data_IF_479329728700
#
_entry.id   IF_479329728700
#
_cell.length_a   1.000
_cell.length_b   1.000
_cell.length_c   1.000
_cell.angle_alpha   90.00
_cell.angle_beta   90.00
_cell.angle_gamma   90.00
#
_symmetry.space_group_name_H-M   'P 1'
#
loop_
_entity.id
_entity.type
_entity.pdbx_description
1 polymer ?
#
# COMPACT_ATOMS: atom_id res chain seq x y z
N UNK A 1 2.92 41.80 -4.15
CA UNK A 1 2.16 40.72 -4.82
C UNK A 1 3.23 39.49 -4.07
N UNK A 2 2.46 38.41 -3.20
CA UNK A 2 3.29 37.63 -2.71
C UNK A 2 3.01 36.24 -3.55
N UNK A 3 3.98 36.14 -4.34
CA UNK A 3 3.39 34.44 -4.78
C UNK A 3 4.38 33.50 -4.06
N UNK A 4 3.11 32.64 -3.69
CA UNK A 4 3.54 31.78 -2.55
C UNK A 4 3.96 30.30 -3.70
N UNK A 5 4.99 29.85 -3.78
CA UNK A 5 5.10 28.65 -4.33
C UNK A 5 4.42 27.55 -4.31
N UNK A 6 4.05 27.33 -5.60
CA UNK A 6 2.72 26.27 -5.93
C UNK A 6 2.97 24.84 -5.05
N UNK A 7 2.06 24.65 -3.89
CA UNK A 7 2.43 23.46 -2.84
C UNK A 7 2.72 22.13 -3.70
N UNK A 8 4.06 21.56 -3.34
CA UNK A 8 4.68 19.92 -4.27
C UNK A 8 3.54 19.26 -4.33
N UNK A 9 3.35 18.36 -5.07
CA UNK A 9 2.30 17.64 -5.50
C UNK A 9 2.27 16.20 -4.58
N UNK A 10 2.12 16.50 -3.39
CA UNK A 10 2.76 14.88 -2.36
C UNK A 10 1.29 14.50 -2.04
N UNK A 11 1.12 13.31 -2.77
CA UNK A 11 0.17 12.17 -2.24
C UNK A 11 -0.60 12.19 -0.59
N UNK A 12 -1.53 12.45 -0.97
CA UNK A 12 -2.52 13.16 1.05
C UNK A 12 -2.62 11.89 1.07
N UNK A 13 -2.34 11.91 2.20
CA UNK A 13 -2.98 10.10 2.93
C UNK A 13 -4.41 10.19 2.69
N UNK A 14 -4.73 8.69 2.39
CA UNK A 14 -6.35 8.17 2.71
C UNK A 14 -7.34 7.47 3.73
N UNK A 15 -6.42 7.75 4.49
CA UNK A 15 -6.63 7.30 6.14
C UNK A 15 -7.90 6.57 6.45
N UNK A 16 -9.05 7.42 5.82
CA UNK A 16 -10.61 6.77 6.17
C UNK A 16 -10.58 5.93 4.96
N UNK A 17 -10.34 6.39 4.05
CA UNK A 17 -10.17 5.03 2.69
C UNK A 17 -9.81 3.46 2.82
N UNK A 18 -8.36 3.92 3.91
CA UNK A 18 -7.69 2.83 3.86
C UNK A 18 -8.73 1.87 4.98
N UNK A 19 -8.71 2.30 5.94
CA UNK A 19 -9.87 2.11 6.91
C UNK A 19 -11.23 1.36 6.89
N UNK A 20 -11.92 2.15 5.63
CA UNK A 20 -12.86 1.26 5.06
C UNK A 20 -12.98 0.05 4.25
N UNK A 21 -11.24 0.08 3.06
CA UNK A 21 -11.12 -0.54 2.70
C UNK A 21 -11.02 -2.02 3.85
N UNK A 22 -9.86 -1.96 5.04
CA UNK A 22 -9.58 -3.13 5.52
C UNK A 22 -11.17 -3.49 6.48
N UNK A 23 -11.91 -2.71 6.98
CA UNK A 23 -13.12 -2.99 7.38
C UNK A 23 -14.22 -3.84 6.46
N UNK A 24 -13.78 -3.99 5.21
CA UNK A 24 -14.68 -4.88 4.30
C UNK A 24 -13.73 -5.87 3.82
N UNK A 25 -12.24 -5.73 3.82
CA UNK A 25 -11.50 -6.80 3.93
C UNK A 25 -11.13 -7.94 5.73
N UNK A 26 -11.53 -7.34 6.32
CA UNK A 26 -11.02 -7.86 7.64
C UNK A 26 -12.20 -7.46 8.53
N UNK A 27 -13.45 -7.99 8.23
CA UNK A 27 -14.56 -7.46 9.28
C UNK A 27 -14.13 -7.89 10.86
N UNK A 28 -13.28 -8.83 11.29
CA UNK A 28 -12.73 -9.50 12.42
C UNK A 28 -11.72 -8.06 12.85
N UNK A 29 -11.28 -7.69 12.27
CA UNK A 29 -10.32 -6.57 13.00
C UNK A 29 -11.41 -5.40 13.94
N UNK A 30 -11.03 -4.48 15.07
CA UNK A 30 -11.67 -3.93 15.76
C UNK A 30 -10.98 -2.59 14.71
N UNK A 31 -12.14 -1.30 14.50
CA UNK A 31 -11.54 -0.38 13.66
C UNK A 31 -10.97 1.09 14.83
N UNK A 32 -11.52 0.88 15.63
CA UNK A 32 -10.76 1.76 16.62
C UNK A 32 -8.66 1.31 16.61
N UNK A 33 -8.50 -0.31 16.77
CA UNK A 33 -7.40 -0.59 16.96
C UNK A 33 -6.69 -0.04 15.93
N UNK A 34 -7.08 -0.73 14.91
CA UNK A 34 -6.68 -0.05 13.88
C UNK A 34 -6.32 1.36 13.21
N UNK A 35 -7.15 2.25 13.72
CA UNK A 35 -6.43 3.97 13.79
C UNK A 35 -5.84 3.91 14.13
N UNK A 36 -5.96 3.57 16.20
CA UNK A 36 -4.68 3.83 16.69
C UNK A 36 -3.34 3.61 16.32
N UNK A 37 -3.00 2.09 15.41
CA UNK A 37 -1.94 1.39 15.17
C UNK A 37 -1.90 2.09 13.87
N UNK A 38 -2.55 2.95 12.94
CA UNK A 38 -2.58 3.99 11.83
C UNK A 38 -1.63 4.98 12.22
N UNK A 39 -2.14 5.64 13.49
CA UNK A 39 -1.17 6.97 14.23
C UNK A 39 0.26 6.54 14.54
N UNK A 40 -0.17 5.50 15.42
CA UNK A 40 1.03 5.04 16.04
C UNK A 40 2.45 4.95 15.03
N UNK A 41 2.02 4.15 13.89
CA UNK A 41 3.17 3.44 12.87
C UNK A 41 3.37 4.91 12.29
N UNK A 42 2.59 5.87 11.91
CA UNK A 42 2.92 7.77 11.55
C UNK A 42 4.27 8.10 12.87
N UNK A 43 3.78 7.86 13.43
CA UNK A 43 4.48 8.37 14.51
C UNK A 43 5.74 8.09 14.89
N UNK A 44 6.18 6.31 14.71
CA UNK A 44 7.20 6.14 14.65
C UNK A 44 7.96 5.97 13.32
N UNK A 45 7.66 7.05 12.25
CA UNK A 45 8.37 7.14 11.02
C UNK A 45 7.94 6.68 10.15
N UNK A 46 7.04 5.55 9.91
CA UNK A 46 6.73 5.68 8.70
C UNK A 46 5.92 5.94 7.44
N UNK A 47 6.46 5.66 6.28
CA UNK A 47 6.03 6.92 5.49
C UNK A 47 4.53 6.27 5.17
N UNK A 48 3.59 7.24 4.22
CA UNK A 48 2.37 6.50 4.03
C UNK A 48 2.60 5.56 2.87
N UNK A 49 3.85 5.51 2.07
CA UNK A 49 3.55 4.20 1.06
C UNK A 49 3.93 2.82 2.20
N UNK A 50 4.72 3.15 2.94
CA UNK A 50 4.95 1.93 3.78
C UNK A 50 3.73 1.50 4.50
N UNK A 51 2.76 2.42 5.08
CA UNK A 51 1.74 1.91 5.64
C UNK A 51 0.82 1.17 4.96
N UNK A 52 0.64 1.74 3.49
CA UNK A 52 -0.16 1.22 2.74
C UNK A 52 0.23 -0.43 2.40
N UNK A 53 1.77 -0.32 1.95
CA UNK A 53 2.24 -1.77 1.55
C UNK A 53 2.05 -2.74 2.74
N UNK A 54 2.03 -2.41 3.57
CA UNK A 54 1.79 -3.07 5.12
C UNK A 54 0.93 -3.80 5.39
N UNK A 55 -0.54 -3.07 5.10
CA UNK A 55 -1.75 -2.87 5.48
C UNK A 55 -2.64 -3.52 4.18
N UNK A 56 -1.99 -3.55 3.02
CA UNK A 56 -2.22 -4.39 2.07
C UNK A 56 -1.78 -5.75 2.25
N UNK A 57 -0.34 -6.16 2.71
CA UNK A 57 0.25 -7.65 2.95
C UNK A 57 -0.37 -7.75 4.04
N UNK A 58 -0.84 -7.29 5.03
CA UNK A 58 -1.75 -7.85 6.11
C UNK A 58 -3.20 -8.49 5.63
N UNK A 59 -3.75 -7.21 4.79
CA UNK A 59 -4.85 -7.77 4.16
C UNK A 59 -5.47 -9.32 3.57
N UNK A 60 -3.83 -9.77 2.68
CA UNK A 60 -3.63 -10.88 2.14
C UNK A 60 -3.33 -12.10 3.31
N UNK A 61 -3.06 -11.58 4.44
CA UNK A 61 -2.44 -12.91 5.38
C UNK A 61 -3.75 -13.45 6.27
N UNK A 62 -4.12 -14.01 6.78
CA UNK A 62 -5.39 -14.54 7.08
C UNK A 62 -5.25 -14.22 8.64
N UNK A 63 -3.89 -14.71 9.38
CA UNK A 63 -3.14 -14.64 10.67
C UNK A 63 -2.73 -13.11 10.58
N UNK A 64 -2.70 -12.06 9.95
CA UNK A 64 -2.42 -10.82 10.50
C UNK A 64 -3.36 -10.04 11.18
N UNK A 65 -2.71 -9.26 12.62
CA UNK A 65 -3.40 -8.77 13.42
C UNK A 65 -2.91 -7.24 13.33
N UNK A 66 -3.66 -6.01 13.24
CA UNK A 66 -3.84 -4.94 13.48
C UNK A 66 -2.14 -4.22 14.02
N UNK A 67 -1.96 -4.54 14.99
CA UNK A 67 -0.64 -4.22 16.06
C UNK A 67 0.65 -5.03 15.30
N UNK A 68 0.36 -6.08 14.42
CA UNK A 68 1.73 -6.37 13.05
C UNK A 68 2.33 -5.07 12.51
N UNK A 69 1.22 -4.43 12.01
CA UNK A 69 1.63 -3.31 11.69
C UNK A 69 2.96 -2.01 12.55
N UNK A 70 3.16 -2.17 13.61
CA UNK A 70 3.81 -1.65 14.47
C UNK A 70 5.21 -2.66 14.54
N UNK A 71 5.20 -3.96 15.09
CA UNK A 71 6.56 -5.04 14.49
C UNK A 71 7.02 -4.68 13.25
N UNK A 72 6.07 -4.56 12.19
CA UNK A 72 6.79 -4.72 10.74
C UNK A 72 7.35 -3.19 10.80
N UNK A 73 7.21 -2.16 11.42
CA UNK A 73 7.99 -0.66 11.58
C UNK A 73 9.35 -0.59 12.25
N UNK A 74 9.68 -1.99 12.61
CA UNK A 74 10.44 -1.91 13.51
C UNK A 74 11.58 -3.16 12.74
N UNK A 75 11.33 -3.67 12.00
CA UNK A 75 12.33 -4.86 11.01
C UNK A 75 12.08 -4.32 9.87
N UNK A 76 12.62 -3.07 9.41
CA UNK A 76 12.61 -2.58 8.11
C UNK A 76 13.58 -3.27 7.53
N UNK A 77 14.39 -4.79 7.59
CA UNK A 77 15.46 -5.32 6.67
C UNK A 77 13.82 -6.42 6.31
N UNK A 78 12.61 -6.66 7.05
CA UNK A 78 11.91 -8.17 6.32
C UNK A 78 11.40 -7.40 5.04
N UNK A 79 11.13 -5.98 5.11
CA UNK A 79 10.48 -5.47 3.70
C UNK A 79 11.58 -5.76 2.60
N UNK A 80 12.62 -6.04 2.51
CA UNK A 80 13.19 -6.31 1.38
C UNK A 80 12.93 -7.79 0.82
N UNK A 81 12.06 -7.14 0.15
CA UNK A 81 11.59 -8.57 -1.01
C UNK A 81 12.78 -8.96 -1.82
N UNK A 82 13.07 -9.85 -2.23
CA UNK A 82 14.39 -9.78 -3.40
C UNK A 82 13.67 -9.25 -4.26
N UNK A 83 14.34 -8.15 -4.82
CA UNK A 83 13.79 -7.39 -6.09
C UNK A 83 13.44 -8.55 -7.22
N UNK A 84 12.28 -9.34 -7.29
CA UNK A 84 12.08 -9.61 -8.62
C UNK A 84 12.57 -8.73 -9.59
N UNK A 85 13.55 -9.04 -10.29
CA UNK A 85 14.27 -8.01 -11.04
C UNK A 85 13.37 -7.23 -11.78
N UNK A 86 13.09 -5.54 -11.72
CA UNK A 86 12.66 -5.15 -12.58
C UNK A 86 11.91 -5.41 -13.77
N UNK A 87 13.50 -5.94 -14.48
CA UNK A 87 12.95 -6.83 -15.79
C UNK A 87 11.49 -7.39 -15.97
N UNK A 88 11.50 -8.00 -14.87
CA UNK A 88 10.47 -8.83 -14.98
C UNK A 88 8.99 -8.75 -14.96
N UNK A 89 8.60 -7.71 -14.36
CA UNK A 89 7.94 -6.87 -13.92
C UNK A 89 7.01 -5.81 -15.18
N UNK A 90 8.56 -5.20 -15.95
CA UNK A 90 8.29 -4.75 -17.02
C UNK A 90 7.99 -5.25 -18.19
N UNK A 91 8.69 -6.69 -18.28
CA UNK A 91 8.34 -7.34 -19.15
C UNK A 91 7.02 -8.21 -19.29
N UNK A 92 6.25 -8.15 -17.91
CA UNK A 92 4.81 -8.55 -18.03
C UNK A 92 3.92 -7.62 -18.02
N UNK A 93 4.36 -6.50 -18.15
CA UNK A 93 3.41 -4.79 -18.50
C UNK A 93 3.73 -5.04 -19.69
N UNK A 94 4.94 -5.38 -20.22
CA UNK A 94 4.86 -5.46 -21.70
C UNK A 94 4.02 -6.43 -22.72
N UNK A 95 4.03 -7.81 -22.09
CA UNK A 95 3.38 -8.55 -22.36
C UNK A 95 1.95 -8.24 -22.64
N UNK A 96 1.61 -7.72 -21.59
CA UNK A 96 -0.21 -7.44 -21.15
C UNK A 96 -0.23 -6.39 -22.19
N UNK A 97 0.53 -5.27 -22.42
CA UNK A 97 -0.24 -4.39 -23.30
C UNK A 97 -0.33 -4.88 -24.72
N UNK A 98 0.69 -5.87 -25.24
CA UNK A 98 0.92 -6.29 -26.45
C UNK A 98 -0.62 -6.90 -26.38
N UNK A 99 -0.83 -7.85 -25.50
CA UNK A 99 -1.90 -8.58 -25.62
C UNK A 99 -3.24 -7.96 -25.72
N UNK A 100 -3.67 -6.73 -24.80
CA UNK A 100 -4.25 -6.07 -25.31
C UNK A 100 -4.54 -5.19 -26.80
N UNK A 101 -3.23 -4.85 -27.26
CA UNK A 101 -3.38 -4.66 -28.57
C UNK A 101 -3.09 -5.33 -29.86
N UNK A 102 -3.41 -7.10 -29.25
CA UNK A 102 -3.23 -8.18 -30.25
C UNK A 102 -4.92 -8.77 -30.23
N UNK A 103 -5.98 -7.58 -29.76
CA UNK A 103 -6.94 -8.32 -29.89
C UNK A 103 -7.91 -8.35 -31.20
N UNK A 104 -7.91 -9.62 -31.92
CA UNK A 104 -8.34 -9.82 -33.58
C UNK A 104 -9.49 -9.20 -33.09
N UNK A 105 -9.65 -8.57 -34.52
CA UNK A 105 -11.25 -7.73 -34.61
C UNK A 105 -12.13 -9.84 -35.67
N UNK A 106 -12.60 -10.01 -35.00
CA UNK A 106 -13.51 -11.41 -34.59
C UNK A 106 -14.53 -10.89 -36.21
N UNK A 107 -14.18 -11.02 -37.40
CA UNK A 107 -15.31 -11.36 -38.04
C UNK A 107 -15.30 -13.10 -38.14
#
# INVERSE_FOLDING_TARGET
MNTDPPAPDVPRPATDQLLALAARARPDWPPDLLRDVLAQARHQGMTWGQVLAEVGRMLADPGAEPPDLIASAREPWRHRRPVQAADTAHRGAAAARAALHHRPDTT
#
